data_IF_287879597830
#
_entry.id   IF_287879597830
#
_cell.length_a   1.000
_cell.length_b   1.000
_cell.length_c   1.000
_cell.angle_alpha   90.00
_cell.angle_beta   90.00
_cell.angle_gamma   90.00
#
_symmetry.space_group_name_H-M   'P 1'
#
loop_
_entity.id
_entity.type
_entity.pdbx_description
1 polymer ?
#
# COMPACT_ATOMS: atom_id res chain seq x y z
N UNK A 1 -3.29 -18.36 40.15
CA UNK A 1 -2.63 -17.28 39.82
C UNK A 1 -1.62 -17.27 38.66
N UNK A 2 -2.46 -16.78 37.29
CA UNK A 2 -1.43 -16.91 36.40
C UNK A 2 0.07 -16.39 36.32
N UNK A 3 0.97 -17.26 35.84
CA UNK A 3 2.45 -17.10 36.24
C UNK A 3 2.36 -16.01 35.04
N UNK A 4 3.20 -15.15 35.70
CA UNK A 4 3.30 -13.72 34.72
C UNK A 4 4.36 -14.49 33.64
N UNK A 5 4.21 -13.94 32.28
CA UNK A 5 4.86 -14.31 31.06
C UNK A 5 6.32 -13.58 31.26
N UNK A 6 7.62 -14.00 31.90
CA UNK A 6 8.76 -13.53 31.59
C UNK A 6 8.72 -11.71 31.44
N UNK A 7 8.75 -11.26 32.11
CA UNK A 7 8.69 -9.90 32.55
C UNK A 7 10.16 -9.85 32.32
N UNK A 8 10.65 -9.58 31.09
CA UNK A 8 12.30 -8.16 30.75
C UNK A 8 11.72 -7.39 31.10
N UNK A 9 12.68 -6.57 32.44
CA UNK A 9 12.73 -5.49 32.49
C UNK A 9 13.55 -4.37 31.71
N UNK A 10 14.69 -4.59 31.02
CA UNK A 10 15.44 -4.26 29.99
C UNK A 10 14.76 -4.23 28.90
N UNK A 11 13.81 -5.03 28.34
CA UNK A 11 13.28 -5.23 27.20
C UNK A 11 11.83 -4.30 27.01
N UNK A 12 11.28 -3.99 28.24
CA UNK A 12 10.24 -3.08 28.48
C UNK A 12 10.53 -1.98 28.81
N UNK A 13 11.74 -1.58 29.22
CA UNK A 13 12.43 0.27 28.75
C UNK A 13 12.86 0.16 27.40
N UNK A 14 13.63 -0.92 26.89
CA UNK A 14 13.57 -0.55 25.42
C UNK A 14 12.63 -0.10 24.37
N UNK A 15 11.12 -1.13 24.86
CA UNK A 15 9.85 -1.34 24.21
C UNK A 15 9.63 0.32 24.11
N UNK A 16 9.91 0.65 25.72
CA UNK A 16 9.24 2.56 25.84
C UNK A 16 10.03 3.57 25.18
N UNK A 17 11.05 3.15 25.24
CA UNK A 17 12.05 3.97 24.66
C UNK A 17 12.01 4.17 22.96
N UNK A 18 11.70 3.20 22.28
CA UNK A 18 11.37 2.63 21.10
C UNK A 18 9.49 3.87 20.68
N UNK A 19 8.81 3.28 21.86
CA UNK A 19 7.40 3.89 21.57
C UNK A 19 7.59 5.09 22.16
N UNK A 20 8.36 6.32 22.50
CA UNK A 20 8.38 7.43 23.18
C UNK A 20 8.85 7.83 21.73
N UNK A 21 10.39 7.26 21.07
CA UNK A 21 10.70 7.64 19.58
C UNK A 21 9.24 7.84 18.72
N UNK A 22 8.58 7.04 18.46
CA UNK A 22 7.91 7.03 17.41
C UNK A 22 6.39 7.62 17.17
N UNK A 23 6.18 8.07 19.13
CA UNK A 23 5.84 9.38 19.62
C UNK A 23 6.08 10.46 18.97
N UNK A 24 7.75 10.54 19.62
CA UNK A 24 8.07 11.57 18.46
C UNK A 24 7.81 12.15 16.89
N UNK A 25 8.50 11.02 16.33
CA UNK A 25 8.54 10.84 15.03
C UNK A 25 6.96 11.63 14.49
N UNK A 26 6.49 10.55 14.83
CA UNK A 26 4.57 10.80 14.83
C UNK A 26 3.95 11.97 15.10
N UNK A 27 4.20 12.81 16.20
CA UNK A 27 4.16 14.42 16.43
C UNK A 27 5.23 15.05 15.58
N UNK A 28 6.34 14.68 15.19
CA UNK A 28 7.01 15.81 13.83
C UNK A 28 6.90 15.87 12.81
N UNK A 29 5.96 14.28 12.02
CA UNK A 29 5.43 14.24 10.81
C UNK A 29 3.76 14.90 11.15
N UNK A 30 3.38 15.20 12.12
CA UNK A 30 1.83 15.74 12.31
C UNK A 30 2.20 17.29 12.47
N UNK A 31 3.35 18.22 12.99
CA UNK A 31 3.67 19.73 12.97
C UNK A 31 4.19 19.69 11.40
N UNK A 32 5.09 19.19 10.57
CA UNK A 32 5.10 19.07 9.09
C UNK A 32 4.33 19.07 8.70
N UNK A 33 2.84 17.96 8.54
CA UNK A 33 2.20 18.03 7.79
C UNK A 33 1.42 19.56 8.64
N UNK A 34 1.06 20.09 9.44
CA UNK A 34 0.28 20.97 10.11
C UNK A 34 0.58 22.37 9.44
N UNK A 35 2.16 22.56 9.59
CA UNK A 35 3.32 23.84 8.80
C UNK A 35 2.90 23.61 7.42
N UNK A 36 2.96 22.71 6.36
CA UNK A 36 2.64 22.45 4.89
C UNK A 36 0.77 23.00 5.20
N UNK A 37 -0.22 22.23 5.34
CA UNK A 37 -1.30 22.70 5.39
C UNK A 37 -1.77 24.41 5.85
N UNK A 38 -1.26 25.33 6.87
CA UNK A 38 -0.94 26.32 7.54
C UNK A 38 -0.61 27.52 6.50
N UNK A 39 0.48 26.80 5.39
CA UNK A 39 1.09 27.47 4.44
C UNK A 39 0.18 27.90 3.00
N UNK A 40 -1.52 27.14 3.19
CA UNK A 40 -2.16 27.06 2.03
C UNK A 40 -2.72 28.45 2.49
N UNK A 41 -3.28 29.47 1.73
CA UNK A 41 -4.26 30.55 2.14
C UNK A 41 -6.01 30.06 1.75
N UNK A 42 -6.53 30.79 3.78
CA UNK A 42 -7.40 29.90 3.73
C UNK A 42 -9.19 30.59 2.69
N UNK A 43 -8.19 32.22 2.63
CA UNK A 43 -8.87 33.20 2.13
C UNK A 43 -9.07 32.89 0.05
N UNK A 44 -8.35 32.18 -0.17
CA UNK A 44 -8.26 31.89 -1.82
C UNK A 44 -8.72 30.55 -1.97
N UNK A 45 -8.92 29.44 -1.08
CA UNK A 45 -9.54 28.63 -0.92
C UNK A 45 -11.33 28.28 -0.72
N UNK A 46 -11.63 29.50 0.04
CA UNK A 46 -12.89 29.90 0.14
C UNK A 46 -13.52 30.54 -1.15
N UNK A 47 -12.66 31.61 -1.87
CA UNK A 47 -13.16 31.93 -2.69
C UNK A 47 -13.27 31.23 -3.99
N UNK A 48 -12.44 29.94 -4.13
CA UNK A 48 -12.92 28.75 -4.89
C UNK A 48 -13.99 28.04 -4.41
N UNK A 49 -14.31 28.02 -3.11
CA UNK A 49 -15.27 27.56 -2.60
C UNK A 49 -16.50 28.06 -2.97
N UNK A 50 -16.69 29.46 -2.80
CA UNK A 50 -17.87 30.26 -3.02
C UNK A 50 -18.05 30.39 -4.53
N UNK A 51 -17.25 30.41 -5.75
CA UNK A 51 -17.45 30.15 -7.02
C UNK A 51 -17.77 28.70 -7.21
N UNK A 52 -17.34 27.99 -6.82
CA UNK A 52 -18.22 26.63 -7.29
C UNK A 52 -19.23 25.96 -6.52
N UNK A 53 -19.87 26.89 -5.67
CA UNK A 53 -21.05 26.91 -4.65
C UNK A 53 -22.24 28.09 -5.80
N UNK A 54 -21.57 28.70 -6.24
CA UNK A 54 -22.58 30.03 -7.24
C UNK A 54 -22.73 28.77 -8.67
N UNK A 55 -21.82 28.26 -8.84
CA UNK A 55 -22.11 27.46 -9.90
C UNK A 55 -23.13 25.89 -9.59
N UNK A 56 -23.06 25.82 -8.68
CA UNK A 56 -23.69 24.38 -8.17
C UNK A 56 -25.36 25.20 -7.99
N UNK A 57 -25.37 26.21 -7.17
CA UNK A 57 -26.49 27.32 -7.32
C UNK A 57 -27.07 27.37 -8.72
N UNK A 58 -26.62 27.74 -9.93
CA UNK A 58 -27.16 27.63 -11.21
C UNK A 58 -27.10 26.80 -12.05
N UNK A 59 -26.72 25.38 -10.96
CA UNK A 59 -27.08 24.45 -12.10
C UNK A 59 -26.19 23.70 -12.56
N UNK A 60 -24.89 24.86 -12.73
CA UNK A 60 -24.22 24.61 -14.29
C UNK A 60 -22.97 23.52 -13.95
N UNK A 61 -22.71 23.39 -12.71
CA UNK A 61 -21.80 22.72 -12.53
C UNK A 61 -21.62 21.15 -12.76
N UNK A 62 -20.31 21.09 -13.00
CA UNK A 62 -19.34 19.68 -13.54
C UNK A 62 -19.10 18.44 -12.48
N UNK A 63 -19.80 17.20 -12.44
CA UNK A 63 -19.29 16.44 -11.81
C UNK A 63 -17.75 16.24 -11.24
N UNK A 64 -16.66 16.86 -12.07
CA UNK A 64 -15.35 17.19 -11.06
C UNK A 64 -15.40 18.23 -10.51
N UNK A 65 -15.72 18.97 -10.98
CA UNK A 65 -15.97 20.68 -10.17
C UNK A 65 -17.06 20.23 -8.62
N UNK A 66 -18.12 19.35 -8.45
CA UNK A 66 -18.28 18.67 -7.38
C UNK A 66 -17.55 17.94 -6.40
N UNK A 67 -16.50 16.99 -7.26
CA UNK A 67 -15.33 16.55 -6.23
C UNK A 67 -14.33 17.32 -5.90
N UNK A 68 -13.99 18.48 -6.95
CA UNK A 68 -12.95 19.80 -6.39
C UNK A 68 -13.65 20.25 -5.43
N UNK A 69 -15.00 20.71 -5.22
CA UNK A 69 -16.08 21.38 -4.18
C UNK A 69 -15.78 20.70 -2.78
N UNK A 70 -15.89 19.60 -2.75
CA UNK A 70 -15.49 18.69 -1.49
C UNK A 70 -14.21 18.55 -1.67
N UNK A 71 -13.04 17.80 -1.81
CA UNK A 71 -12.35 18.31 -1.50
C UNK A 71 -11.34 20.19 -1.02
N UNK A 72 -11.98 21.10 -2.07
CA UNK A 72 -11.74 22.07 -1.37
C UNK A 72 -12.39 22.44 0.43
N UNK A 73 -13.22 21.91 0.57
CA UNK A 73 -14.27 22.54 1.45
C UNK A 73 -13.42 21.47 2.92
N UNK A 74 -12.76 20.04 2.90
CA UNK A 74 -12.34 19.46 3.58
C UNK A 74 -10.54 19.98 3.48
N UNK A 75 -10.17 20.78 2.72
CA UNK A 75 -8.76 21.42 2.78
C UNK A 75 -9.12 22.95 3.38
N UNK A 76 -10.30 23.50 3.50
CA UNK A 76 -10.54 24.55 4.35
C UNK A 76 -10.30 24.04 5.90
N UNK A 77 -10.86 23.27 6.30
CA UNK A 77 -11.01 22.54 7.28
C UNK A 77 -9.76 22.22 7.93
N UNK A 78 -9.07 21.18 7.14
CA UNK A 78 -7.88 21.16 7.38
C UNK A 78 -6.88 22.27 7.57
N UNK A 79 -6.91 22.87 6.85
CA UNK A 79 -5.99 24.72 7.21
C UNK A 79 -6.61 25.30 7.98
N UNK A 80 -7.56 25.37 8.46
CA UNK A 80 -8.25 26.11 9.82
C UNK A 80 -7.86 25.38 10.99
N UNK A 81 -7.81 23.73 11.21
CA UNK A 81 -7.34 22.87 12.08
C UNK A 81 -5.78 23.11 12.35
N UNK A 82 -5.06 23.12 11.53
CA UNK A 82 -3.69 23.24 11.27
C UNK A 82 -3.25 24.88 12.02
N UNK A 83 -3.97 25.71 11.27
CA UNK A 83 -3.70 26.74 11.92
C UNK A 83 -4.13 27.01 13.48
N UNK A 84 -5.50 26.83 13.54
CA UNK A 84 -5.29 26.67 15.30
C UNK A 84 -3.93 25.85 15.99
N UNK A 85 -3.71 24.92 15.62
CA UNK A 85 -2.56 24.15 16.15
C UNK A 85 -1.53 25.10 16.24
N UNK A 86 -1.12 25.54 15.59
CA UNK A 86 0.05 26.65 15.41
C UNK A 86 0.08 27.86 15.95
N UNK A 87 -1.14 28.25 15.97
CA UNK A 87 -1.39 29.74 16.50
C UNK A 87 -0.81 30.95 16.12
N UNK A 88 0.26 31.33 16.98
CA UNK A 88 0.93 33.04 16.10
C UNK A 88 2.00 32.06 15.41
N UNK A 89 2.20 31.31 14.84
CA UNK A 89 3.41 30.55 14.06
C UNK A 89 2.71 30.67 12.78
N UNK A 90 1.57 30.41 12.69
CA UNK A 90 0.95 30.36 11.37
C UNK A 90 1.24 31.55 10.35
N UNK A 91 1.67 31.26 9.00
CA UNK A 91 1.59 32.87 8.39
C UNK A 91 0.27 33.17 7.70
N UNK A 92 0.44 34.70 8.12
CA UNK A 92 -0.47 35.64 7.97
C UNK A 92 -0.61 36.09 6.37
N UNK A 93 -1.98 35.52 5.92
CA UNK A 93 -2.08 36.14 4.73
C UNK A 93 -2.77 37.14 4.26
N UNK A 94 -2.46 38.51 4.03
CA UNK A 94 -2.93 39.55 3.60
C UNK A 94 -4.17 39.13 2.83
N UNK A 95 -5.38 39.81 2.88
CA UNK A 95 -6.42 40.03 1.98
C UNK A 95 -5.63 40.02 0.52
N UNK A 96 -6.09 39.46 -0.32
CA UNK A 96 -6.14 40.21 -1.58
C UNK A 96 -6.33 41.61 -1.91
N UNK A 97 -5.77 42.74 -2.10
CA UNK A 97 -5.95 44.04 -2.04
C UNK A 97 -7.22 43.60 -3.86
N UNK A 98 -8.86 43.49 -3.80
CA UNK A 98 -8.96 43.74 -4.75
C UNK A 98 -9.42 44.58 -5.56
N UNK A 99 -8.75 44.72 -6.64
CA UNK A 99 -8.30 45.61 -7.72
C UNK A 99 -9.52 46.48 -8.02
N UNK A 100 -10.64 46.70 -7.29
CA UNK A 100 -12.30 46.86 -7.28
C UNK A 100 -12.38 48.53 -7.19
N UNK A 101 -11.44 48.93 -6.18
CA UNK A 101 -11.68 50.23 -5.60
C UNK A 101 -10.53 51.10 -6.02
N UNK A 102 -10.15 51.62 -7.19
CA UNK A 102 -9.62 53.15 -6.65
C UNK A 102 -10.08 54.00 -7.70
N UNK A 103 -11.15 54.32 -7.89
CA UNK A 103 -11.87 55.26 -8.29
C UNK A 103 -12.20 56.69 -7.24
N UNK A 104 -10.72 56.46 -6.48
CA UNK A 104 -11.18 57.74 -5.52
C UNK A 104 -9.42 57.94 -5.46
N UNK A 105 -8.31 58.23 -6.31
CA UNK A 105 -7.47 58.83 -5.86
C UNK A 105 -6.79 60.15 -6.25
N UNK A 106 -8.39 61.11 -6.64
CA UNK A 106 -8.20 62.69 -7.15
C UNK A 106 -7.50 63.02 -6.23
N UNK A 107 -5.95 63.31 -6.10
CA UNK A 107 -5.27 64.89 -6.19
C UNK A 107 -4.27 64.42 -4.09
N UNK A 108 -3.17 64.31 -4.80
CA UNK A 108 -2.25 64.96 -4.51
C UNK A 108 -0.57 64.70 -4.79
N UNK A 109 -0.09 64.75 -5.44
CA UNK A 109 1.82 65.40 -5.50
C UNK A 109 2.07 64.57 -6.54
N UNK A 110 3.16 65.32 -7.70
CA UNK A 110 4.14 64.52 -8.35
C UNK A 110 5.41 63.84 -7.82
N UNK A 111 5.89 62.50 -8.13
CA UNK A 111 7.04 62.22 -8.53
C UNK A 111 6.78 61.49 -9.41
N UNK A 112 7.07 60.98 -10.94
CA UNK A 112 8.18 61.27 -11.42
C UNK A 112 8.85 60.26 -12.25
N UNK A 113 8.31 59.76 -13.19
CA UNK A 113 9.41 58.43 -13.90
C UNK A 113 8.75 57.09 -13.69
N UNK A 114 7.98 56.78 -14.64
CA UNK A 114 8.79 55.22 -15.57
C UNK A 114 7.23 54.61 -16.42
N UNK A 115 6.83 55.79 -17.41
CA UNK A 115 6.77 54.23 -18.52
C UNK A 115 7.58 54.00 -18.75
N UNK A 116 7.38 52.46 -18.63
CA UNK A 116 8.56 51.61 -19.28
C UNK A 116 8.07 50.29 -19.08
N UNK A 117 7.34 49.67 -20.51
CA UNK A 117 7.39 48.46 -20.34
C UNK A 117 6.23 47.64 -19.65
N UNK A 118 5.11 47.60 -20.44
CA UNK A 118 4.33 46.92 -20.25
C UNK A 118 4.03 44.82 -20.74
N UNK A 119 4.96 44.60 -19.78
CA UNK A 119 5.71 43.24 -20.47
C UNK A 119 5.82 42.20 -19.00
N UNK A 120 5.53 42.73 -18.22
CA UNK A 120 5.90 41.69 -16.51
C UNK A 120 5.19 40.49 -16.56
N UNK A 121 5.07 39.53 -17.79
CA UNK A 121 5.00 38.11 -18.29
C UNK A 121 5.83 37.41 -17.70
N UNK A 122 6.10 36.38 -17.07
CA UNK A 122 7.52 35.28 -16.75
C UNK A 122 8.72 35.76 -16.75
N UNK A 123 9.00 35.96 -15.43
CA UNK A 123 10.51 35.69 -14.46
C UNK A 123 10.69 34.51 -14.88
N UNK A 124 11.01 33.73 -15.92
CA UNK A 124 11.80 32.62 -16.64
C UNK A 124 13.42 32.57 -15.62
N UNK A 125 13.73 31.80 -14.84
CA UNK A 125 14.67 31.52 -14.55
C UNK A 125 16.02 32.13 -14.85
N UNK A 126 16.55 33.13 -13.88
CA UNK A 126 17.81 33.24 -13.49
C UNK A 126 19.15 33.25 -13.99
N UNK A 127 19.42 33.82 -15.46
CA UNK A 127 20.64 33.65 -16.18
C UNK A 127 20.67 34.78 -17.37
N UNK A 128 20.10 35.80 -17.44
CA UNK A 128 20.33 36.69 -18.51
C UNK A 128 19.43 37.87 -17.81
N UNK A 129 20.54 38.93 -17.39
CA UNK A 129 20.28 40.13 -17.42
C UNK A 129 20.51 40.68 -18.65
N UNK A 130 20.15 41.89 -18.81
CA UNK A 130 20.56 42.51 -20.44
C UNK A 130 21.76 43.11 -20.88
N UNK A 131 22.62 42.95 -19.36
CA UNK A 131 24.13 43.24 -19.59
C UNK A 131 25.11 42.18 -19.01
N UNK A 132 25.42 41.57 -20.19
CA UNK A 132 26.24 40.23 -20.53
C UNK A 132 27.40 39.78 -19.55
N UNK A 133 27.19 40.36 -18.42
CA UNK A 133 28.52 40.72 -17.12
C UNK A 133 28.48 39.29 -16.39
N UNK A 134 28.86 38.21 -17.59
CA UNK A 134 28.62 36.96 -16.40
C UNK A 134 30.21 36.97 -15.62
N UNK A 135 30.26 37.40 -14.55
CA UNK A 135 30.95 37.38 -13.27
C UNK A 135 31.89 36.11 -13.48
N UNK A 136 33.08 36.32 -14.40
CA UNK A 136 34.38 34.86 -14.58
C UNK A 136 34.47 34.63 -13.04
N UNK A 137 33.82 33.64 -12.71
CA UNK A 137 34.70 32.68 -11.62
C UNK A 137 36.00 32.14 -11.19
N UNK A 138 36.74 32.82 -10.98
CA UNK A 138 38.33 33.18 -10.37
C UNK A 138 38.09 31.38 -10.04
N UNK A 139 37.97 30.33 -10.40
CA UNK A 139 38.02 28.78 -9.83
C UNK A 139 39.23 28.02 -10.28
N UNK A 140 40.27 28.64 -10.36
CA UNK A 140 41.74 27.49 -10.72
C UNK A 140 42.63 27.18 -9.63
N UNK A 141 42.58 26.21 -8.91
CA UNK A 141 43.27 25.77 -7.24
C UNK A 141 44.97 25.76 -7.72
N UNK A 142 45.48 26.31 -8.95
CA UNK A 142 46.47 26.10 -9.09
C UNK A 142 47.35 27.29 -9.19
N UNK A 143 48.92 27.34 -8.55
CA UNK A 143 49.75 28.23 -8.28
C UNK A 143 50.14 29.11 -9.43
N UNK A 144 50.26 30.54 -9.33
CA UNK A 144 50.48 31.11 -10.56
C UNK A 144 51.47 30.81 -11.81
N UNK A 145 52.81 30.05 -11.10
CA UNK A 145 53.97 29.78 -12.05
C UNK A 145 53.48 28.04 -12.24
N UNK A 146 52.45 28.03 -12.51
CA UNK A 146 51.86 26.51 -12.90
C UNK A 146 51.21 26.78 -14.38
N UNK A 147 50.49 28.06 -14.48
CA UNK A 147 49.54 28.62 -15.22
C UNK A 147 50.52 28.95 -16.08
N UNK A 148 51.82 29.68 -16.14
CA UNK A 148 52.77 30.20 -17.42
C UNK A 148 53.65 29.02 -17.86
N UNK A 149 53.30 27.61 -17.58
CA UNK A 149 54.00 26.43 -18.26
C UNK A 149 53.50 26.35 -19.16
N UNK A 150 54.07 27.08 -20.71
CA UNK A 150 53.67 26.60 -21.99
C UNK A 150 52.95 25.26 -22.70
N UNK A 151 51.76 25.14 -22.62
CA UNK A 151 51.07 23.71 -23.27
C UNK A 151 51.53 23.10 -23.98
N UNK A 152 52.45 21.54 -24.01
CA UNK A 152 52.12 21.16 -25.46
C UNK A 152 51.10 21.25 -26.42
N UNK A 153 51.62 21.03 -27.38
CA UNK A 153 51.37 21.82 -29.12
C UNK A 153 49.80 20.79 -29.18
N UNK A 154 49.31 19.60 -28.58
CA UNK A 154 49.00 18.73 -28.99
C UNK A 154 47.90 18.32 -27.96
N UNK A 155 47.51 19.66 -26.82
CA UNK A 155 46.60 19.28 -25.88
C UNK A 155 45.33 19.59 -26.54
N UNK A 156 44.32 18.88 -26.38
CA UNK A 156 43.06 19.10 -27.03
C UNK A 156 42.04 20.07 -26.43
N UNK A 157 41.05 20.62 -27.25
CA UNK A 157 40.58 21.85 -26.67
C UNK A 157 39.78 21.49 -25.55
N UNK A 158 39.84 22.28 -24.25
CA UNK A 158 39.17 22.17 -22.73
C UNK A 158 37.27 21.45 -23.02
N UNK A 159 37.01 20.36 -22.73
CA UNK A 159 35.93 19.61 -22.58
C UNK A 159 35.15 20.74 -21.73
N UNK A 160 34.10 21.49 -22.56
CA UNK A 160 32.82 22.47 -22.02
C UNK A 160 32.35 21.41 -20.76
N UNK A 161 32.88 22.16 -19.17
CA UNK A 161 32.54 22.03 -18.10
C UNK A 161 30.37 21.50 -17.83
N UNK A 162 29.86 20.77 -17.67
CA UNK A 162 28.70 20.68 -17.60
C UNK A 162 28.39 21.10 -16.17
N UNK A 163 27.86 22.30 -16.31
CA UNK A 163 27.24 22.54 -14.88
C UNK A 163 26.30 21.86 -13.88
N UNK A 164 26.52 20.60 -13.51
CA UNK A 164 26.05 20.08 -11.92
C UNK A 164 25.71 20.57 -11.33
N UNK A 165 24.43 20.34 -11.15
CA UNK A 165 23.60 21.42 -10.19
C UNK A 165 23.50 20.90 -8.55
N UNK A 166 24.43 21.09 -7.72
CA UNK A 166 24.67 21.32 -6.27
C UNK A 166 23.09 20.37 -5.12
N UNK A 167 23.21 19.66 -4.90
CA UNK A 167 22.36 19.52 -4.00
C UNK A 167 23.55 19.24 -2.45
N UNK A 168 23.22 19.95 -1.16
CA UNK A 168 23.89 20.05 -0.10
C UNK A 168 23.45 18.44 0.73
N UNK A 169 24.35 17.80 1.12
CA UNK A 169 24.03 16.53 1.69
C UNK A 169 25.53 17.29 3.44
N UNK A 170 25.05 17.01 3.94
CA UNK A 170 25.50 16.60 5.93
C UNK A 170 26.44 15.81 6.06
N UNK A 171 27.49 15.67 6.65
CA UNK A 171 28.70 14.58 6.64
C UNK A 171 27.87 13.87 7.83
N UNK A 172 28.08 12.25 7.43
CA UNK A 172 28.52 11.73 8.19
C UNK A 172 28.90 10.03 8.86
N UNK A 173 29.81 9.70 8.63
CA UNK A 173 29.99 8.15 8.77
C UNK A 173 30.31 6.96 7.99
N UNK A 174 31.00 6.64 7.61
CA UNK A 174 31.35 5.55 6.50
C UNK A 174 30.74 4.08 7.20
N UNK A 175 30.22 2.93 6.66
CA UNK A 175 30.55 1.81 6.94
C UNK A 175 31.14 0.72 5.28
N UNK A 176 31.85 -0.08 5.55
CA UNK A 176 32.51 -0.77 4.81
C UNK A 176 32.37 -1.25 3.55
N UNK A 177 33.15 -0.69 2.75
CA UNK A 177 33.43 -1.24 1.12
C UNK A 177 32.73 -2.22 0.99
N UNK A 178 31.97 -3.49 0.78
CA UNK A 178 31.28 -4.18 -0.08
C UNK A 178 32.09 -4.72 -1.03
N UNK A 179 32.88 -5.90 -1.25
CA UNK A 179 33.76 -6.87 -2.14
C UNK A 179 32.86 -6.54 -3.35
N UNK A 180 34.02 -5.82 -4.54
CA UNK A 180 33.00 -6.03 -5.98
C UNK A 180 33.19 -7.53 -6.31
N UNK A 181 32.18 -7.74 -7.13
CA UNK A 181 32.12 -9.14 -7.52
C UNK A 181 33.21 -9.47 -8.58
N UNK A 182 34.17 -10.42 -8.39
CA UNK A 182 34.87 -11.01 -9.68
C UNK A 182 34.03 -11.57 -10.33
N UNK A 183 33.54 -10.64 -11.76
CA UNK A 183 33.33 -11.82 -12.74
C UNK A 183 34.30 -12.33 -13.75
N UNK A 184 34.14 -14.04 -13.82
CA UNK A 184 34.81 -14.83 -14.36
C UNK A 184 34.11 -15.38 -15.42
N UNK A 185 34.63 -15.48 -16.61
CA UNK A 185 34.04 -15.77 -17.96
C UNK A 185 33.94 -17.11 -17.75
N UNK A 186 32.42 -17.69 -17.28
CA UNK A 186 32.19 -19.30 -17.35
C UNK A 186 31.49 -19.15 -18.69
N UNK A 187 31.73 -19.95 -20.16
CA UNK A 187 30.98 -19.78 -20.91
C UNK A 187 29.41 -20.64 -21.26
N UNK A 188 28.94 -20.77 -19.94
CA UNK A 188 27.61 -21.28 -19.96
C UNK A 188 26.94 -20.63 -20.10
N UNK A 189 25.36 -20.96 -20.96
CA UNK A 189 24.16 -19.88 -20.67
C UNK A 189 23.39 -19.69 -19.25
N UNK A 190 23.71 -18.83 -18.59
CA UNK A 190 23.12 -18.59 -17.68
C UNK A 190 21.69 -18.76 -17.81
N UNK A 191 20.60 -19.81 -17.44
CA UNK A 191 19.21 -20.10 -18.04
C UNK A 191 18.21 -19.66 -16.54
N UNK A 192 17.55 -17.88 -16.70
CA UNK A 192 16.96 -17.31 -16.04
C UNK A 192 15.56 -18.23 -15.76
N UNK A 193 15.05 -18.22 -14.41
CA UNK A 193 13.89 -18.28 -14.04
C UNK A 193 12.99 -17.08 -14.26
N UNK A 194 12.01 -16.71 -15.40
CA UNK A 194 11.65 -15.27 -15.52
C UNK A 194 10.72 -15.44 -14.70
N UNK A 195 10.12 -16.73 -14.03
CA UNK A 195 8.79 -16.77 -12.84
C UNK A 195 9.18 -16.08 -11.74
N UNK A 196 10.63 -16.08 -11.21
CA UNK A 196 11.33 -15.34 -10.00
C UNK A 196 11.48 -14.57 -10.39
N UNK A 197 11.94 -13.86 -12.04
CA UNK A 197 11.75 -12.52 -12.07
C UNK A 197 10.07 -11.54 -11.95
N UNK A 198 9.75 -12.00 -12.84
CA UNK A 198 8.12 -11.47 -12.95
C UNK A 198 7.88 -11.32 -11.86
N UNK A 199 7.89 -12.34 -10.27
CA UNK A 199 7.35 -11.94 -8.92
C UNK A 199 8.06 -10.67 -8.60
N UNK A 200 9.35 -10.23 -9.11
CA UNK A 200 9.84 -8.68 -8.45
C UNK A 200 9.27 -7.92 -9.22
N UNK A 201 8.59 -8.09 -10.50
CA UNK A 201 8.45 -7.09 -11.60
C UNK A 201 6.76 -6.42 -10.81
N UNK A 202 6.24 -7.47 -9.83
CA UNK A 202 5.00 -7.02 -9.69
C UNK A 202 4.75 -6.39 -8.56
N UNK A 203 3.43 -4.89 -8.30
CA UNK A 203 3.60 -3.91 -7.59
C UNK A 203 3.34 -4.49 -6.46
N UNK A 204 3.76 -3.74 -5.05
CA UNK A 204 3.46 -3.88 -3.72
C UNK A 204 2.33 -4.20 -3.56
N UNK A 205 1.13 -3.50 -3.82
CA UNK A 205 0.05 -3.85 -3.61
C UNK A 205 -0.82 -4.74 -3.55
N UNK A 206 -0.57 -5.82 -5.09
CA UNK A 206 -1.08 -6.76 -6.13
C UNK A 206 0.01 -8.37 -4.54
N UNK A 207 1.81 -8.06 -5.06
CA UNK A 207 1.96 -9.05 -3.76
C UNK A 207 1.33 -8.82 -2.71
N UNK A 208 0.90 -7.95 -2.15
CA UNK A 208 0.46 -7.67 -0.43
C UNK A 208 -1.23 -8.92 -1.11
N UNK A 209 -1.93 -8.62 -1.48
CA UNK A 209 -3.40 -9.37 -1.91
C UNK A 209 -2.96 -10.56 -2.18
N UNK A 210 -1.86 -11.05 -3.03
CA UNK A 210 -1.70 -12.53 -3.32
C UNK A 210 -0.95 -13.09 -1.78
N UNK A 211 -0.18 -12.76 -0.82
CA UNK A 211 0.15 -12.89 0.26
C UNK A 211 -0.89 -13.06 1.02
N UNK A 212 -1.50 -12.15 1.36
CA UNK A 212 -2.92 -11.92 2.28
C UNK A 212 -4.08 -13.40 1.20
N UNK A 213 -4.05 -13.88 0.33
CA UNK A 213 -4.68 -14.82 -0.47
C UNK A 213 -4.14 -15.84 0.23
N UNK A 214 -2.90 -16.06 0.18
CA UNK A 214 -2.24 -17.36 0.49
C UNK A 214 -2.44 -17.83 2.13
N UNK A 215 -3.25 -16.48 3.08
CA UNK A 215 -3.30 -16.36 4.32
C UNK A 215 -1.72 -15.79 4.94
N UNK A 216 -0.55 -15.79 4.34
CA UNK A 216 0.36 -15.46 4.62
C UNK A 216 0.56 -13.81 5.51
N UNK A 217 0.02 -13.97 6.78
CA UNK A 217 0.06 -12.22 7.29
C UNK A 217 -0.78 -11.70 8.26
N UNK A 218 -1.78 -10.75 7.89
CA UNK A 218 -2.64 -10.60 8.71
C UNK A 218 -4.00 -11.88 8.23
N UNK A 219 -4.74 -12.47 9.43
CA UNK A 219 -6.13 -13.09 9.55
C UNK A 219 -6.99 -12.45 8.29
N UNK A 220 -7.47 -12.83 7.44
CA UNK A 220 -7.98 -12.36 6.55
C UNK A 220 -9.47 -12.12 7.32
N UNK A 221 -10.59 -11.30 7.31
CA UNK A 221 -11.97 -11.10 7.37
C UNK A 221 -12.51 -11.52 6.45
N UNK A 222 -13.50 -11.98 6.80
CA UNK A 222 -14.13 -12.88 5.82
C UNK A 222 -14.83 -12.03 4.52
N UNK A 223 -15.43 -10.50 4.67
CA UNK A 223 -15.66 -9.80 3.46
C UNK A 223 -14.55 -9.36 2.97
N UNK A 224 -13.18 -9.24 3.48
CA UNK A 224 -11.87 -9.22 2.75
C UNK A 224 -11.96 -10.10 2.04
N UNK A 225 -11.44 -11.45 2.65
CA UNK A 225 -11.40 -12.83 1.85
C UNK A 225 -12.94 -13.07 0.31
N UNK A 226 -14.41 -12.41 0.89
CA UNK A 226 -14.89 -12.87 -0.85
C UNK A 226 -14.62 -11.22 -1.60
N UNK A 227 -14.23 -10.47 -1.46
CA UNK A 227 -13.44 -9.31 -2.06
C UNK A 227 -12.34 -9.49 -2.84
N UNK A 228 -11.48 -10.50 -2.27
CA UNK A 228 -10.01 -11.42 -3.07
C UNK A 228 -10.42 -12.35 -3.85
N UNK A 229 -11.50 -13.27 -3.67
CA UNK A 229 -12.24 -13.77 -4.24
C UNK A 229 -12.69 -13.57 -5.78
N UNK A 230 -13.56 -12.51 -5.54
CA UNK A 230 -14.31 -11.58 -6.46
C UNK A 230 -13.01 -11.06 -7.55
N UNK A 231 -11.99 -10.57 -7.00
CA UNK A 231 -10.88 -10.25 -7.48
C UNK A 231 -9.92 -10.91 -8.50
N UNK A 232 -9.92 -11.74 -8.25
CA UNK A 232 -9.46 -13.62 -8.72
C UNK A 232 -8.31 -13.66 -8.12
N UNK A 233 -7.90 -12.98 -6.99
CA UNK A 233 -6.80 -13.34 -6.03
C UNK A 233 -6.54 -14.61 -5.48
N UNK A 234 -7.91 -14.96 -5.22
CA UNK A 234 -8.14 -16.70 -5.22
C UNK A 234 -8.10 -17.65 -5.97
N UNK A 235 -7.17 -18.39 -6.30
CA UNK A 235 -7.29 -19.27 -7.19
C UNK A 235 -8.06 -20.36 -6.69
N UNK A 236 -9.44 -20.27 -7.43
CA UNK A 236 -10.08 -21.77 -7.89
C UNK A 236 -10.06 -22.58 -8.73
N UNK A 237 -8.63 -22.35 -9.15
CA UNK A 237 -8.32 -22.79 -10.28
C UNK A 237 -7.18 -24.03 -10.00
N UNK A 238 -6.34 -23.35 -9.19
CA UNK A 238 -4.88 -23.96 -8.62
C UNK A 238 -5.46 -25.61 -8.11
N UNK A 239 -7.04 -25.77 -7.21
CA UNK A 239 -7.35 -26.41 -6.83
C UNK A 239 -7.79 -27.59 -8.01
N UNK A 240 -8.24 -26.63 -8.96
CA UNK A 240 -8.73 -27.98 -10.16
C UNK A 240 -7.47 -28.17 -11.07
N UNK A 241 -6.35 -26.96 -11.17
CA UNK A 241 -5.28 -27.44 -12.33
C UNK A 241 -4.27 -28.49 -11.63
N UNK A 242 -3.78 -28.70 -10.14
CA UNK A 242 -3.00 -29.44 -8.86
C UNK A 242 -3.84 -30.83 -9.46
N UNK A 243 -5.37 -30.78 -9.41
CA UNK A 243 -5.68 -32.25 -10.01
C UNK A 243 -5.95 -32.41 -11.51
N UNK A 244 -5.66 -31.88 -12.67
CA UNK A 244 -5.13 -31.76 -13.89
C UNK A 244 -3.89 -32.13 -14.14
N UNK A 245 -2.97 -32.14 -13.32
CA UNK A 245 -1.21 -32.01 -13.50
C UNK A 245 -1.03 -33.43 -13.22
N UNK A 246 -2.07 -33.90 -11.91
CA UNK A 246 -1.55 -35.62 -11.70
C UNK A 246 -2.57 -36.35 -12.86
N UNK A 247 -3.85 -35.87 -13.62
CA UNK A 247 -4.70 -36.93 -14.79
C UNK A 247 -4.10 -37.06 -15.73
N UNK A 248 -3.00 -36.36 -16.38
CA UNK A 248 -2.01 -36.74 -18.03
C UNK A 248 -1.58 -38.09 -17.80
N UNK A 249 -1.39 -38.89 -16.53
CA UNK A 249 -0.97 -40.18 -16.39
C UNK A 249 -1.73 -41.58 -15.81
N UNK A 250 -3.18 -40.78 -15.50
CA UNK A 250 -4.06 -42.04 -14.77
C UNK A 250 -5.35 -41.81 -15.43
N UNK A 251 -5.68 -40.71 -16.70
CA UNK A 251 -6.41 -41.04 -17.75
C UNK A 251 -6.68 -42.56 -18.27
N UNK A 252 -5.48 -43.05 -18.60
CA UNK A 252 -5.93 -44.44 -19.45
C UNK A 252 -6.59 -45.50 -18.51
N UNK A 253 -5.47 -45.35 -17.09
CA UNK A 253 -6.53 -46.35 -15.68
C UNK A 253 -7.99 -45.69 -15.35
N UNK A 254 -8.32 -44.46 -15.68
CA UNK A 254 -9.45 -44.20 -15.10
C UNK A 254 -10.52 -44.85 -16.16
N UNK A 255 -10.47 -44.59 -17.01
CA UNK A 255 -11.49 -45.64 -18.31
C UNK A 255 -11.84 -46.41 -18.05
N UNK A 256 -10.56 -47.41 -17.43
CA UNK A 256 -10.95 -49.14 -17.18
C UNK A 256 -11.88 -49.49 -15.67
N UNK A 257 -11.45 -48.14 -14.62
CA UNK A 257 -11.67 -48.65 -13.51
C UNK A 257 -13.10 -47.82 -13.31
N UNK A 258 -13.33 -46.28 -14.06
CA UNK A 258 -14.83 -46.19 -14.37
C UNK A 258 -16.02 -47.05 -14.98
N UNK A 259 -14.98 -48.22 -15.66
CA UNK A 259 -16.34 -49.20 -16.48
C UNK A 259 -16.20 -50.74 -15.73
N UNK A 260 -15.20 -50.99 -14.63
CA UNK A 260 -15.24 -51.65 -13.71
C UNK A 260 -15.90 -50.94 -12.56
N UNK A 261 -16.11 -50.12 -12.02
CA UNK A 261 -17.24 -49.68 -10.97
C UNK A 261 -18.63 -49.24 -11.78
N UNK A 262 -18.61 -49.07 -12.99
CA UNK A 262 -19.92 -49.10 -13.52
C UNK A 262 -20.48 -50.61 -13.89
N UNK A 263 -19.72 -51.88 -14.01
CA UNK A 263 -20.19 -52.91 -13.83
C UNK A 263 -20.63 -53.56 -12.42
N UNK A 264 -19.78 -52.91 -11.58
CA UNK A 264 -19.88 -53.01 -10.29
C UNK A 264 -21.55 -52.74 -9.31
N UNK A 265 -21.90 -51.49 -9.95
CA UNK A 265 -23.73 -51.47 -9.95
C UNK A 265 -23.61 -50.58 -8.40
N UNK A 266 -22.69 -50.44 -8.15
CA UNK A 266 -22.78 -49.45 -6.77
C UNK A 266 -22.10 -48.01 -6.85
N UNK A 267 -23.21 -47.49 -7.21
CA UNK A 267 -22.54 -45.75 -7.30
C UNK A 267 -22.28 -45.47 -5.65
N UNK A 268 -20.84 -45.18 -5.94
CA UNK A 268 -20.64 -44.69 -4.21
C UNK A 268 -21.51 -43.40 -3.62
N UNK A 269 -22.47 -42.97 -4.20
CA UNK A 269 -23.70 -42.10 -3.66
C UNK A 269 -24.75 -42.91 -3.57
N UNK A 270 -25.17 -44.14 -3.84
CA UNK A 270 -26.17 -45.28 -3.47
C UNK A 270 -25.31 -46.11 -2.27
N UNK A 271 -24.19 -45.79 -1.94
CA UNK A 271 -23.28 -46.74 -1.03
C UNK A 271 -23.05 -45.85 0.22
N UNK A 272 -23.16 -44.39 -0.10
CA UNK A 272 -23.28 -43.43 0.79
C UNK A 272 -24.39 -43.03 1.42
N UNK A 273 -25.59 -43.45 0.46
CA UNK A 273 -26.87 -43.27 1.05
C UNK A 273 -27.36 -44.33 1.78
N UNK A 274 -27.14 -45.85 1.56
CA UNK A 274 -27.31 -46.75 2.68
C UNK A 274 -26.21 -46.67 4.15
N UNK A 275 -25.26 -46.30 3.62
CA UNK A 275 -24.33 -46.10 4.66
C UNK A 275 -24.85 -45.43 6.26
N UNK A 276 -25.64 -43.99 5.39
CA UNK A 276 -26.71 -42.73 6.05
C UNK A 276 -27.77 -43.55 6.77
N UNK A 277 -28.67 -44.27 6.01
CA UNK A 277 -29.80 -44.98 6.35
C UNK A 277 -29.33 -45.91 7.46
N UNK A 278 -28.56 -46.76 7.31
CA UNK A 278 -28.07 -47.84 8.17
C UNK A 278 -27.92 -46.63 9.44
N UNK A 279 -27.09 -45.92 9.74
CA UNK A 279 -26.82 -45.08 10.87
C UNK A 279 -27.66 -44.49 11.44
N UNK A 280 -29.06 -44.43 10.81
CA UNK A 280 -30.15 -43.71 11.55
C UNK A 280 -30.79 -44.63 11.62
N UNK A 281 -31.08 -45.78 11.39
CA UNK A 281 -31.71 -47.31 12.25
C UNK A 281 -30.94 -47.95 12.92
N UNK A 282 -29.25 -47.40 13.49
CA UNK A 282 -28.80 -47.88 14.81
C UNK A 282 -29.01 -47.16 15.67
N UNK A 283 -29.24 -45.76 15.05
CA UNK A 283 -29.51 -44.90 16.54
C UNK A 283 -31.13 -44.86 16.66
N UNK A 284 -32.04 -44.99 15.80
CA UNK A 284 -33.36 -45.50 15.96
C UNK A 284 -33.46 -46.57 17.26
N UNK A 285 -32.79 -47.75 17.14
CA UNK A 285 -32.19 -49.20 17.53
C UNK A 285 -32.62 -48.89 19.03
N UNK A 286 -31.46 -47.89 19.39
CA UNK A 286 -30.59 -47.86 20.67
C UNK A 286 -31.42 -46.90 21.15
N UNK A 287 -32.07 -46.04 20.77
CA UNK A 287 -32.88 -45.05 21.52
C UNK A 287 -34.22 -45.27 21.70
N UNK A 288 -34.77 -47.04 20.95
CA UNK A 288 -35.75 -47.66 21.27
C UNK A 288 -35.48 -48.46 22.09
N UNK A 289 -34.38 -49.14 22.58
CA UNK A 289 -33.53 -49.88 23.61
C UNK A 289 -33.45 -48.85 24.51
N UNK A 290 -32.76 -47.41 24.80
CA UNK A 290 -32.95 -46.82 25.81
C UNK A 290 -34.78 -46.51 26.79
N UNK A 291 -35.54 -46.32 25.86
CA UNK A 291 -36.87 -46.26 26.41
C UNK A 291 -37.25 -47.47 27.18
N UNK A 292 -36.60 -48.69 26.93
CA UNK A 292 -37.42 -49.74 27.27
C UNK A 292 -36.51 -50.10 28.31
N UNK A 293 -35.38 -49.65 28.95
CA UNK A 293 -34.65 -49.65 30.18
C UNK A 293 -35.04 -48.43 31.00
N UNK A 294 -36.06 -47.78 30.87
CA UNK A 294 -36.61 -46.51 31.57
C UNK A 294 -35.52 -45.37 31.80
N UNK A 295 -34.41 -45.03 30.49
CA UNK A 295 -33.64 -44.17 30.49
C UNK A 295 -34.37 -42.80 30.18
N UNK A 296 -35.19 -43.23 29.36
CA UNK A 296 -36.30 -41.93 29.16
C UNK A 296 -37.80 -42.10 29.30
N UNK A 297 -37.47 -40.98 30.23
CA UNK A 297 -39.29 -40.69 30.91
C UNK A 297 -39.66 -39.44 31.07
N UNK A 298 -38.29 -38.62 30.33
CA UNK A 298 -38.90 -37.02 30.37
C UNK A 298 -38.12 -36.24 29.00
N UNK A 299 -38.59 -35.26 28.37
CA UNK A 299 -38.35 -34.92 27.01
C UNK A 299 -37.10 -34.31 27.12
N UNK A 300 -36.52 -34.23 28.42
CA UNK A 300 -34.96 -33.18 28.75
C UNK A 300 -34.15 -34.55 28.85
N UNK A 301 -34.55 -35.52 29.23
CA UNK A 301 -33.55 -37.05 28.86
C UNK A 301 -33.43 -37.67 27.81
N UNK A 302 -34.07 -37.76 26.98
CA UNK A 302 -34.16 -38.07 25.96
C UNK A 302 -33.09 -37.16 25.21
N UNK A 303 -33.37 -35.68 24.65
CA UNK A 303 -32.20 -34.61 24.41
C UNK A 303 -30.51 -34.96 24.85
N UNK A 304 -30.71 -35.66 26.32
CA UNK A 304 -29.30 -36.02 26.65
C UNK A 304 -28.72 -36.94 26.54
N UNK A 305 -29.58 -38.01 26.00
CA UNK A 305 -29.32 -39.55 25.67
C UNK A 305 -29.02 -39.56 23.96
N UNK A 306 -30.02 -38.42 23.17
CA UNK A 306 -29.62 -38.34 21.84
C UNK A 306 -28.14 -37.06 21.32
N UNK A 307 -27.59 -36.46 22.59
CA UNK A 307 -26.60 -36.04 22.08
C UNK A 307 -25.37 -36.70 22.33
N UNK A 308 -25.34 -37.12 23.43
CA UNK A 308 -24.19 -38.40 23.91
C UNK A 308 -23.54 -39.79 22.58
N UNK A 309 -25.40 -39.82 22.11
CA UNK A 309 -24.83 -41.36 20.66
C UNK A 309 -24.79 -40.38 19.86
N UNK A 310 -24.92 -39.03 19.41
CA UNK A 310 -24.64 -38.26 18.25
C UNK A 310 -22.90 -37.71 18.55
N UNK A 311 -22.88 -37.32 19.56
CA UNK A 311 -21.18 -37.33 20.25
C UNK A 311 -20.33 -38.58 20.00
N UNK A 312 -20.86 -39.85 19.47
CA UNK A 312 -19.35 -41.14 19.75
C UNK A 312 -19.26 -41.57 18.15
N UNK A 313 -20.49 -41.00 17.32
CA UNK A 313 -20.31 -41.07 15.71
C UNK A 313 -19.45 -40.06 15.24
N UNK A 314 -17.75 -40.73 15.66
CA UNK A 314 -16.71 -40.23 15.01
C UNK A 314 -16.71 -41.23 13.80
N UNK A 315 -16.23 -40.29 12.41
CA UNK A 315 -16.14 -41.45 11.39
C UNK A 315 -14.95 -41.76 11.78
N UNK A 316 -14.74 -43.14 11.68
CA UNK A 316 -13.73 -44.39 11.56
C UNK A 316 -13.49 -44.55 10.08
N UNK A 317 -12.62 -43.53 9.41
CA UNK A 317 -11.67 -43.61 8.63
C UNK A 317 -11.14 -45.15 8.70
N UNK A 318 -11.89 -46.40 8.12
CA UNK A 318 -11.60 -47.94 7.59
C UNK A 318 -10.48 -47.47 6.71
N UNK A 319 -9.55 -48.05 7.02
CA UNK A 319 -8.30 -48.00 6.92
C UNK A 319 -8.46 -49.16 5.68
N UNK A 320 -8.64 -49.35 4.58
CA UNK A 320 -8.47 -50.68 3.85
C UNK A 320 -7.17 -51.03 3.74
N UNK A 321 -6.95 -52.26 4.53
CA UNK A 321 -5.61 -53.21 4.48
C UNK A 321 -6.31 -54.37 3.88
N UNK A 322 -6.13 -54.37 2.28
CA UNK A 322 -5.23 -55.38 1.57
C UNK A 322 -5.33 -54.94 -0.08
N UNK A 323 -4.33 -55.51 0.04
CA UNK A 323 -3.50 -55.58 -1.67
C UNK A 323 -3.45 -57.07 -1.92
#
# INVERSE_FOLDING_TARGET
MAKEKNYNPVQEAKKAEKQKQIKKQKANLQAQRNEKLARRNPNRIQRDIDSLKELEQSGSIRPHEKQRLQELEKDLAGVNKARAALGDKAPVFKPERRFDDDGSRGGRGGRGGFRGDRGGRGGILGKRTRDGQRKEDESSDTDADVRDIPMPRDTPPPIPRRYQQTQPQPEDEAPAELKKPTVVYEAAPERRDFLKEATKFMPASVAQKIKLAKGEGRLLEPEEFDKLKDEGYMDTSTTKLESETVAGQTAETDEELERFIKEQGTSAKDAAGQAVEAAIQEAEYDMMAAEVRGEIVTAGEEAEVAEKKLRHVEIEEVEDEDL
#
